data_IF_361585177042
#
_entry.id   IF_361585177042
#
_cell.length_a   1.000
_cell.length_b   1.000
_cell.length_c   1.000
_cell.angle_alpha   90.00
_cell.angle_beta   90.00
_cell.angle_gamma   90.00
#
_symmetry.space_group_name_H-M   'P 1'
#
loop_
_entity.id
_entity.type
_entity.pdbx_description
1 polymer ?
#
# COMPACT_ATOMS: atom_id res chain seq x y z
N UNK A 1 -23.30 7.73 -13.01
CA UNK A 1 -23.04 8.54 -12.03
C UNK A 1 -21.87 9.72 -11.74
N UNK A 2 -22.14 10.43 -10.97
CA UNK A 2 -20.75 11.66 -10.86
C UNK A 2 -20.03 11.33 -9.67
N UNK A 3 -18.80 11.30 -10.16
CA UNK A 3 -17.67 10.07 -9.18
C UNK A 3 -16.77 11.54 -8.83
N UNK A 4 -16.28 12.21 -6.96
CA UNK A 4 -15.30 12.73 -7.23
C UNK A 4 -14.03 12.11 -6.46
N UNK A 5 -13.12 12.12 -7.11
CA UNK A 5 -12.10 11.47 -6.47
C UNK A 5 -10.87 12.19 -5.70
N UNK A 6 -10.66 12.14 -4.87
CA UNK A 6 -9.85 12.54 -3.95
C UNK A 6 -8.45 12.16 -3.24
N UNK A 7 -6.99 12.55 -3.70
CA UNK A 7 -5.96 12.06 -3.49
C UNK A 7 -4.94 12.80 -3.45
N UNK A 8 -3.76 12.82 -2.57
CA UNK A 8 -2.95 13.76 -2.28
C UNK A 8 -1.82 14.04 -3.44
N UNK A 9 -1.41 13.60 -4.22
CA UNK A 9 -1.03 13.68 -5.41
C UNK A 9 -1.37 13.02 -6.73
N UNK A 10 -1.31 13.68 -7.89
CA UNK A 10 -2.18 13.28 -8.94
C UNK A 10 -0.80 13.15 -10.14
N UNK A 11 0.16 12.08 -9.35
CA UNK A 11 1.00 12.02 -10.40
C UNK A 11 1.64 10.29 -9.85
N UNK A 12 2.39 9.79 -10.66
CA UNK A 12 2.67 8.31 -10.31
C UNK A 12 4.06 8.64 -9.38
N UNK A 13 3.63 8.05 -7.93
CA UNK A 13 5.00 7.94 -7.12
C UNK A 13 5.00 6.43 -6.08
N UNK A 14 3.79 5.34 -6.44
CA UNK A 14 3.77 4.10 -5.89
C UNK A 14 2.33 3.52 -6.29
N UNK A 15 2.23 2.40 -5.80
CA UNK A 15 1.30 1.68 -6.05
C UNK A 15 -0.16 2.31 -5.37
N UNK A 16 -0.49 3.05 -4.17
CA UNK A 16 -1.52 3.70 -3.79
C UNK A 16 -2.11 4.87 -5.27
N UNK A 17 -1.20 5.66 -6.00
CA UNK A 17 -1.51 6.55 -6.85
C UNK A 17 -1.87 5.78 -7.92
N UNK A 18 -0.85 4.63 -8.63
CA UNK A 18 -1.56 3.70 -9.26
C UNK A 18 -3.25 3.47 -9.30
N UNK A 19 -3.34 2.59 -8.10
CA UNK A 19 -4.60 2.32 -7.70
C UNK A 19 -5.93 3.75 -7.64
N UNK A 20 -5.32 4.62 -7.13
CA UNK A 20 -5.86 5.69 -7.54
C UNK A 20 -6.45 6.09 -9.13
N UNK A 21 -5.50 6.16 -9.66
CA UNK A 21 -5.93 6.79 -11.16
C UNK A 21 -6.44 5.17 -11.80
N UNK A 22 -6.53 3.96 -11.61
CA UNK A 22 -6.82 2.87 -11.84
C UNK A 22 -8.82 2.83 -11.62
N UNK A 23 -9.00 2.92 -10.68
CA UNK A 23 -10.24 3.73 -9.98
C UNK A 23 -11.19 4.55 -11.02
N UNK A 24 -10.30 5.33 -11.18
CA UNK A 24 -10.90 6.64 -12.11
C UNK A 24 -11.29 6.15 -13.60
N UNK A 25 -9.82 5.05 -13.84
CA UNK A 25 -9.79 4.39 -15.41
C UNK A 25 -11.36 4.22 -15.64
N UNK A 26 -11.40 2.86 -14.55
CA UNK A 26 -12.53 1.77 -15.22
C UNK A 26 -13.90 2.52 -14.91
N UNK A 27 -13.94 3.36 -13.63
CA UNK A 27 -15.43 4.18 -13.74
C UNK A 27 -15.55 5.16 -14.95
N UNK A 28 -14.59 6.08 -15.59
CA UNK A 28 -14.68 6.41 -16.67
C UNK A 28 -15.12 5.15 -18.12
N UNK A 29 -14.61 4.30 -17.96
CA UNK A 29 -14.57 2.87 -18.81
C UNK A 29 -15.89 2.85 -19.02
N UNK A 30 -16.30 2.29 -18.31
CA UNK A 30 -17.73 2.21 -17.24
C UNK A 30 -18.87 3.39 -17.64
N UNK A 31 -18.67 4.48 -18.34
CA UNK A 31 -19.50 5.45 -18.34
C UNK A 31 -20.05 6.42 -17.18
N UNK A 32 -19.04 6.49 -15.90
CA UNK A 32 -19.45 7.38 -14.97
C UNK A 32 -19.13 8.54 -15.44
N UNK A 33 -19.28 9.93 -15.09
CA UNK A 33 -18.81 11.02 -14.93
C UNK A 33 -17.62 10.84 -13.73
N UNK A 34 -16.46 11.28 -13.84
CA UNK A 34 -15.09 11.12 -12.99
C UNK A 34 -14.50 12.60 -12.83
N UNK A 35 -14.48 13.46 -11.49
CA UNK A 35 -13.55 14.61 -11.24
C UNK A 35 -12.55 14.57 -10.72
N UNK A 36 -11.44 15.31 -10.35
CA UNK A 36 -10.81 15.16 -9.66
C UNK A 36 -10.41 15.63 -8.99
N UNK A 37 -9.41 15.65 -7.33
CA UNK A 37 -9.29 17.16 -7.24
C UNK A 37 -7.79 16.45 -5.58
N UNK A 38 -6.58 17.43 -6.08
CA UNK A 38 -5.78 16.90 -5.54
C UNK A 38 -4.75 18.03 -5.35
N UNK A 39 -3.17 17.84 -5.24
CA UNK A 39 -2.04 19.04 -4.97
C UNK A 39 -1.76 19.20 -6.20
N UNK A 40 -1.13 20.47 -6.38
CA UNK A 40 -0.96 21.02 -7.66
C UNK A 40 0.88 20.24 -7.77
N UNK A 41 1.14 19.50 -8.32
CA UNK A 41 2.72 19.62 -8.83
C UNK A 41 2.95 19.72 -9.97
N UNK A 42 4.63 19.55 -10.57
CA UNK A 42 4.59 20.10 -12.20
C UNK A 42 4.99 18.75 -12.79
N UNK A 43 4.98 17.71 -12.15
CA UNK A 43 4.48 16.65 -12.70
C UNK A 43 3.18 16.09 -12.78
N UNK A 44 2.25 16.15 -12.35
CA UNK A 44 0.98 16.28 -12.45
C UNK A 44 0.32 15.47 -14.11
N UNK A 45 -0.21 14.93 -14.01
CA UNK A 45 -0.88 14.09 -14.78
C UNK A 45 -1.83 15.69 -15.40
N UNK A 46 -1.95 15.42 -16.98
CA UNK A 46 -3.28 16.51 -17.20
C UNK A 46 -4.71 16.38 -17.28
N UNK A 47 -5.38 17.47 -16.60
CA UNK A 47 -6.58 17.67 -16.23
C UNK A 47 -7.10 18.98 -16.40
N UNK A 48 -8.60 18.36 -16.56
CA UNK A 48 -9.62 19.76 -16.81
C UNK A 48 -9.65 20.24 -15.18
N UNK A 49 -9.54 19.72 -14.30
CA UNK A 49 -9.64 19.84 -12.90
C UNK A 49 -9.16 20.40 -12.25
N UNK A 50 -7.58 20.42 -12.96
CA UNK A 50 -6.41 21.02 -12.46
C UNK A 50 -6.26 21.88 -11.50
N UNK A 51 -7.50 22.84 -12.45
CA UNK A 51 -7.79 24.65 -11.75
C UNK A 51 -8.31 24.93 -10.50
N UNK A 52 -8.86 23.05 -9.75
CA UNK A 52 -9.02 22.98 -8.64
C UNK A 52 -8.11 22.34 -7.42
N UNK A 53 -6.99 22.62 -8.17
CA UNK A 53 -6.21 21.78 -7.19
C UNK A 53 -5.55 23.47 -6.35
N UNK A 54 -4.82 22.20 -5.42
CA UNK A 54 -4.42 23.39 -4.05
C UNK A 54 -2.80 23.07 -4.61
N UNK A 55 -2.33 24.39 -3.50
CA UNK A 55 -0.75 24.17 -3.31
C UNK A 55 -0.60 23.07 -2.01
N UNK A 56 0.38 22.39 -2.35
CA UNK A 56 0.57 21.55 -1.03
C UNK A 56 1.43 21.92 0.28
N UNK A 57 0.79 21.81 1.58
CA UNK A 57 1.56 22.52 2.20
C UNK A 57 3.75 23.01 2.09
N UNK A 58 4.14 24.19 2.48
CA UNK A 58 5.36 24.18 2.35
C UNK A 58 5.79 23.60 3.41
N UNK A 59 6.64 22.70 3.66
CA UNK A 59 7.11 22.10 5.00
C UNK A 59 8.28 22.32 4.97
N UNK A 60 8.83 22.61 4.01
CA UNK A 60 10.57 22.84 3.32
C UNK A 60 10.74 24.47 3.84
N UNK A 61 9.67 25.20 3.88
CA UNK A 61 10.07 26.81 3.81
C UNK A 61 11.26 27.67 4.69
N UNK A 62 12.10 27.74 4.66
CA UNK A 62 12.81 28.68 5.23
C UNK A 62 12.07 29.91 6.04
N UNK A 63 10.84 30.10 5.67
CA UNK A 63 10.04 31.39 6.15
C UNK A 63 9.43 30.00 7.62
N UNK A 64 9.47 30.88 8.85
CA UNK A 64 9.15 30.30 9.97
C UNK A 64 7.53 30.20 9.69
N UNK A 65 7.08 31.35 9.77
CA UNK A 65 5.27 31.46 10.06
C UNK A 65 4.69 30.24 8.21
N UNK A 66 5.55 30.49 7.36
CA UNK A 66 4.85 29.34 6.66
C UNK A 66 5.05 28.00 6.93
N UNK A 67 5.82 27.66 7.59
CA UNK A 67 6.24 26.45 8.53
C UNK A 67 4.89 26.10 9.48
N UNK A 68 5.01 27.19 10.14
CA UNK A 68 4.06 27.11 11.55
C UNK A 68 2.58 26.88 10.83
N UNK A 69 2.55 27.98 9.79
CA UNK A 69 0.48 27.72 8.80
C UNK A 69 0.97 26.28 8.19
N UNK A 70 1.61 25.71 7.41
CA UNK A 70 1.68 24.81 7.05
C UNK A 70 1.36 23.11 7.75
N UNK A 71 1.89 23.44 9.32
CA UNK A 71 1.95 22.72 10.28
C UNK A 71 0.43 22.80 10.98
N UNK A 72 -0.48 23.93 11.32
CA UNK A 72 -1.46 23.77 11.67
C UNK A 72 -2.59 23.87 10.54
N UNK A 73 -2.10 23.68 9.35
CA UNK A 73 -3.07 22.84 8.39
C UNK A 73 -3.03 21.39 8.08
N UNK A 74 -2.60 20.69 8.91
CA UNK A 74 -2.38 19.27 8.87
C UNK A 74 -3.42 18.73 9.36
N UNK A 75 -4.40 19.07 10.13
CA UNK A 75 -5.12 18.58 10.69
C UNK A 75 -6.52 19.02 10.21
N UNK A 76 -6.71 20.09 9.68
CA UNK A 76 -7.81 20.76 9.51
C UNK A 76 -7.50 21.98 8.35
N UNK A 77 -7.86 21.67 7.20
CA UNK A 77 -7.12 23.43 6.26
C UNK A 77 -8.22 23.85 5.87
N UNK A 78 -9.19 24.65 6.41
CA UNK A 78 -9.67 25.92 5.82
C UNK A 78 -9.76 26.17 4.46
N UNK A 79 -8.51 26.68 3.98
CA UNK A 79 -8.35 27.17 2.67
C UNK A 79 -8.77 25.33 1.46
N UNK A 80 -8.13 24.41 2.53
CA UNK A 80 -8.46 23.49 1.43
C UNK A 80 -10.06 23.37 0.92
N UNK A 81 -10.86 23.30 2.14
CA UNK A 81 -11.94 23.33 2.38
C UNK A 81 -12.90 24.08 1.34
N UNK A 82 -12.58 25.46 1.30
CA UNK A 82 -13.23 26.40 0.20
C UNK A 82 -12.81 26.09 -1.32
N UNK A 83 -11.43 25.58 -1.31
CA UNK A 83 -11.20 25.38 -2.74
C UNK A 83 -12.19 24.04 -3.10
N UNK A 84 -12.42 23.34 -2.58
CA UNK A 84 -12.73 21.96 -2.65
C UNK A 84 -14.60 21.99 -2.48
N UNK A 85 -14.82 23.15 -2.10
CA UNK A 85 -16.85 23.60 -1.89
C UNK A 85 -16.94 23.97 -3.11
N UNK A 86 -15.73 25.09 -3.76
CA UNK A 86 -16.20 25.53 -4.63
C UNK A 86 -16.09 24.12 -6.15
N UNK A 87 -15.74 23.35 -6.15
CA UNK A 87 -15.13 22.04 -6.86
C UNK A 87 -16.67 21.02 -6.90
N UNK A 88 -17.38 20.92 -5.26
CA UNK A 88 -18.20 20.17 -5.53
C UNK A 88 -19.86 21.45 -5.85
N UNK A 89 -19.69 22.13 -5.97
CA UNK A 89 -20.59 23.41 -6.09
C UNK A 89 -20.95 23.56 -7.89
N UNK A 90 -19.64 23.37 -8.74
CA UNK A 90 -19.44 23.12 -10.24
C UNK A 90 -20.00 21.57 -10.64
N UNK A 91 -19.12 20.65 -10.03
CA UNK A 91 -19.56 19.25 -10.69
C UNK A 91 -20.19 18.41 -9.78
N UNK A 92 -21.19 18.57 -8.61
CA UNK A 92 -21.94 18.23 -8.18
C UNK A 92 -22.59 17.03 -7.68
N UNK A 93 -20.88 16.46 -6.86
CA UNK A 93 -21.29 14.88 -7.14
C UNK A 93 -21.90 13.83 -6.74
N UNK A 94 -22.36 13.11 -7.03
CA UNK A 94 -22.91 11.83 -6.64
C UNK A 94 -22.59 11.43 -5.04
N UNK A 95 -21.32 10.98 -5.29
CA UNK A 95 -20.20 10.61 -4.43
C UNK A 95 -19.08 11.13 -3.84
N UNK A 96 -18.52 10.92 -2.91
CA UNK A 96 -17.14 11.30 -2.79
C UNK A 96 -16.18 10.30 -2.44
N UNK A 97 -15.23 10.11 -3.50
CA UNK A 97 -13.94 8.55 -3.12
C UNK A 97 -13.09 9.53 -2.76
N UNK A 98 -12.53 9.49 -1.20
CA UNK A 98 -11.33 9.58 -0.88
C UNK A 98 -10.26 8.49 -0.55
N UNK A 99 -8.68 8.89 -1.26
CA UNK A 99 -7.83 7.84 -0.86
C UNK A 99 -6.64 8.96 0.19
N UNK A 100 -5.74 8.64 0.26
CA UNK A 100 -4.52 9.14 0.89
C UNK A 100 -4.70 10.57 1.18
N UNK A 101 -5.45 10.93 1.53
CA UNK A 101 -5.92 13.12 1.70
C UNK A 101 -4.90 13.31 3.23
N UNK A 102 -4.32 12.38 4.33
CA UNK A 102 -3.32 13.01 5.49
C UNK A 102 -2.25 13.83 4.74
N UNK A 103 -2.27 14.53 6.03
CA UNK A 103 -1.25 15.47 5.90
C UNK A 103 -1.49 16.57 4.85
N UNK A 104 -1.65 16.22 3.23
CA UNK A 104 -1.35 17.63 2.28
C UNK A 104 -2.95 17.94 1.63
N UNK A 105 -3.99 17.52 1.78
CA UNK A 105 -5.52 17.94 1.90
C UNK A 105 -5.78 17.67 3.13
N UNK A 106 -5.94 17.43 4.36
CA UNK A 106 -6.62 16.79 5.31
C UNK A 106 -8.05 16.78 5.31
N UNK A 107 -8.90 16.10 6.54
CA UNK A 107 -10.01 15.54 6.65
C UNK A 107 -10.86 16.62 6.53
N UNK A 108 -10.85 18.06 5.56
CA UNK A 108 -11.67 19.15 5.46
C UNK A 108 -12.51 18.88 4.46
N UNK A 109 -12.22 17.87 3.38
CA UNK A 109 -12.50 17.57 2.22
C UNK A 109 -13.98 16.68 2.66
N UNK A 110 -13.67 15.71 3.35
CA UNK A 110 -14.76 14.29 4.11
C UNK A 110 -15.85 15.85 5.41
N UNK A 111 -15.19 16.80 5.51
CA UNK A 111 -16.20 17.67 6.12
C UNK A 111 -16.79 18.45 5.02
N UNK A 112 -16.70 18.88 4.23
CA UNK A 112 -17.40 19.15 3.32
C UNK A 112 -18.23 19.00 2.10
N UNK A 113 -17.95 17.66 2.16
CA UNK A 113 -18.96 16.78 1.17
C UNK A 113 -20.47 16.51 2.16
N UNK A 114 -19.88 15.95 3.35
CA UNK A 114 -20.57 15.95 4.30
C UNK A 114 -21.75 16.91 5.23
N UNK A 115 -21.52 17.92 4.67
CA UNK A 115 -22.41 19.41 5.28
C UNK A 115 -23.07 19.70 3.54
N UNK A 116 -22.99 18.65 2.66
CA UNK A 116 -23.94 19.00 1.32
C UNK A 116 -24.48 17.95 1.29
N UNK A 117 -24.51 16.89 1.95
CA UNK A 117 -25.42 15.44 2.36
C UNK A 117 -24.79 14.59 0.87
N UNK A 118 -23.11 14.89 0.80
CA UNK A 118 -22.89 14.06 -0.10
C UNK A 118 -22.06 12.61 0.50
N UNK A 119 -22.36 11.84 0.61
CA UNK A 119 -21.76 11.05 1.02
C UNK A 119 -20.16 10.48 0.44
N UNK A 120 -19.66 9.80 1.76
CA UNK A 120 -17.95 9.95 1.23
C UNK A 120 -17.69 8.41 1.76
N UNK A 121 -16.82 7.92 0.42
CA UNK A 121 -16.18 6.67 0.58
C UNK A 121 -14.81 7.26 0.89
N UNK A 122 -13.77 6.17 1.72
CA UNK A 122 -12.48 6.19 1.83
C UNK A 122 -11.86 4.81 1.76
N UNK A 123 -10.90 5.01 0.86
CA UNK A 123 -10.10 3.62 0.84
C UNK A 123 -9.18 4.09 1.67
N UNK A 124 -8.12 3.04 2.46
CA UNK A 124 -7.02 3.54 3.49
C UNK A 124 -6.03 1.88 2.57
N UNK A 125 -4.78 2.71 2.39
CA UNK A 125 -4.16 1.83 2.03
C UNK A 125 -2.91 1.95 2.34
N UNK A 126 -2.36 2.20 3.86
CA UNK A 126 -1.53 2.44 4.95
C UNK A 126 -2.37 2.69 6.39
N UNK A 127 -1.86 2.39 7.33
CA UNK A 127 -2.54 1.93 8.58
C UNK A 127 -2.63 3.67 9.17
N UNK A 128 -2.60 4.98 8.52
CA UNK A 128 -2.66 6.32 8.45
C UNK A 128 -3.47 6.83 9.89
N UNK A 129 -4.64 6.48 9.65
CA UNK A 129 -6.12 6.16 10.52
C UNK A 129 -6.04 6.14 11.72
N UNK A 130 -4.99 4.61 11.68
CA UNK A 130 -4.87 4.36 13.53
C UNK A 130 -3.20 4.78 14.32
N UNK A 131 -2.22 4.91 13.43
CA UNK A 131 -0.93 4.89 13.64
C UNK A 131 -0.58 6.11 12.56
N UNK A 132 -0.30 7.20 13.60
CA UNK A 132 0.60 8.30 13.35
C UNK A 132 1.69 8.31 11.99
N UNK A 133 2.54 7.08 12.39
CA UNK A 133 3.32 7.11 11.45
C UNK A 133 2.98 5.99 10.27
N UNK A 134 2.22 5.86 10.44
CA UNK A 134 1.35 4.68 9.03
C UNK A 134 1.83 2.86 8.70
N UNK A 135 2.86 2.94 9.68
CA UNK A 135 3.67 1.83 9.31
C UNK A 135 3.15 0.77 10.15
N UNK A 136 2.58 1.14 11.74
CA UNK A 136 2.42 -0.20 12.55
C UNK A 136 3.26 -0.84 12.97
N UNK A 137 4.91 -0.30 12.75
CA UNK A 137 6.07 -0.89 12.67
C UNK A 137 7.11 0.44 13.07
N UNK A 138 8.04 -0.16 14.00
CA UNK A 138 9.30 0.81 14.18
C UNK A 138 10.41 -0.26 15.02
N UNK A 139 11.44 0.27 14.61
CA UNK A 139 12.56 -0.39 15.08
C UNK A 139 12.49 -1.71 14.87
N UNK A 140 12.60 -2.51 13.42
CA UNK A 140 12.63 -3.90 13.21
C UNK A 140 11.41 -4.68 13.83
N UNK A 141 10.52 -3.84 15.02
CA UNK A 141 9.13 -4.19 15.54
C UNK A 141 8.03 -4.08 14.96
N UNK A 142 7.08 -4.65 15.44
CA UNK A 142 5.70 -4.45 14.94
C UNK A 142 5.43 -3.75 16.28
N UNK A 143 4.64 -2.43 16.13
CA UNK A 143 4.42 -1.48 17.00
C UNK A 143 3.08 -1.44 17.37
N UNK A 144 2.33 -1.70 18.28
CA UNK A 144 0.86 -1.50 18.55
C UNK A 144 0.69 -0.05 19.82
N UNK A 145 1.85 0.37 20.27
CA UNK A 145 1.94 1.27 21.32
C UNK A 145 0.94 2.53 21.49
N UNK A 146 0.48 2.43 20.18
CA UNK A 146 -0.41 4.13 20.24
C UNK A 146 -1.88 3.58 19.70
N UNK A 147 -1.89 2.44 20.26
CA UNK A 147 -3.85 1.56 20.29
C UNK A 147 -3.96 2.09 21.62
N UNK A 148 -5.47 2.13 21.86
CA UNK A 148 -6.27 3.12 22.45
C UNK A 148 -6.14 4.64 22.19
N UNK A 149 -5.60 4.76 21.37
CA UNK A 149 -5.82 7.03 20.82
C UNK A 149 -4.27 7.28 22.02
N UNK A 150 -3.37 6.50 22.52
CA UNK A 150 -2.14 6.88 23.14
C UNK A 150 -1.25 7.24 21.96
N UNK A 151 -1.08 7.90 21.25
CA UNK A 151 -0.54 8.84 20.76
C UNK A 151 0.93 9.60 20.66
N UNK A 152 1.01 10.39 22.70
CA UNK A 152 1.69 10.24 22.95
C UNK A 152 3.21 9.56 23.05
N UNK A 153 3.20 8.17 22.22
CA UNK A 153 3.90 6.66 22.48
C UNK A 153 4.86 7.36 21.02
N UNK A 154 4.27 8.12 19.82
CA UNK A 154 4.81 8.50 18.80
C UNK A 154 6.04 8.96 18.94
N UNK A 155 5.67 10.22 20.11
CA UNK A 155 6.67 11.38 19.94
C UNK A 155 7.41 10.56 21.28
N UNK A 156 7.75 9.44 21.78
CA UNK A 156 8.19 8.71 22.77
C UNK A 156 9.18 8.14 22.22
N UNK A 157 8.94 7.12 21.20
CA UNK A 157 9.36 6.34 19.74
C UNK A 157 10.07 6.63 19.16
N UNK A 158 9.58 8.16 18.51
CA UNK A 158 10.31 9.14 17.46
C UNK A 158 9.81 8.67 16.13
N UNK A 159 8.87 8.28 16.35
CA UNK A 159 8.21 7.13 15.41
C UNK A 159 8.24 7.97 13.56
N UNK A 160 7.80 9.30 13.33
CA UNK A 160 8.09 9.49 12.27
C UNK A 160 9.61 10.59 12.17
N UNK A 161 10.40 9.73 11.00
CA UNK A 161 11.24 9.97 10.58
C UNK A 161 12.59 10.60 11.74
N UNK A 162 12.44 9.43 12.83
CA UNK A 162 13.05 9.42 14.12
C UNK A 162 13.67 10.97 14.72
N UNK A 163 12.53 11.72 14.39
CA UNK A 163 12.79 12.98 14.62
C UNK A 163 11.17 13.29 15.73
N UNK A 164 11.79 13.86 17.32
CA UNK A 164 10.71 14.28 17.59
C UNK A 164 9.69 15.15 17.44
N UNK A 165 10.20 16.28 16.73
CA UNK A 165 9.39 17.40 15.99
C UNK A 165 8.34 16.81 15.44
N UNK A 166 8.94 15.87 14.06
CA UNK A 166 7.78 15.32 13.14
C UNK A 166 6.69 14.25 13.77
N UNK A 167 7.50 13.97 15.22
CA UNK A 167 6.67 12.79 15.53
C UNK A 167 5.27 13.55 16.56
N UNK A 168 5.81 14.56 16.95
CA UNK A 168 4.77 15.47 17.86
C UNK A 168 4.17 16.14 16.83
N UNK A 169 4.12 16.47 15.60
CA UNK A 169 3.23 16.50 14.74
C UNK A 169 2.05 15.77 14.45
N UNK A 170 2.78 14.46 13.95
CA UNK A 170 2.01 13.43 13.59
C UNK A 170 1.26 12.80 14.79
N UNK A 171 1.34 13.65 16.19
CA UNK A 171 0.81 12.82 17.19
C UNK A 171 -0.37 13.74 17.71
N UNK A 172 -0.12 15.32 17.34
CA UNK A 172 -1.35 16.02 17.50
C UNK A 172 -2.12 15.97 16.47
N UNK A 173 -1.91 15.77 15.38
CA UNK A 173 -2.52 15.45 14.32
C UNK A 173 -3.82 13.77 14.21
N UNK A 174 -3.24 13.35 15.14
CA UNK A 174 -4.11 12.22 15.44
C UNK A 174 -4.58 12.27 16.61
N UNK A 175 -4.34 12.57 17.44
CA UNK A 175 -5.24 13.60 18.65
C UNK A 175 -6.77 14.59 18.19
N UNK A 176 -6.09 15.55 17.24
CA UNK A 176 -7.47 16.21 16.74
C UNK A 176 -8.10 15.37 15.93
N UNK A 177 -7.60 14.47 14.76
CA UNK A 177 -8.77 13.61 14.14
C UNK A 177 -9.51 12.92 15.53
N UNK A 178 -9.14 12.19 15.87
CA UNK A 178 -9.73 11.31 16.94
C UNK A 178 -10.72 12.31 18.04
N UNK A 179 -10.36 14.18 18.61
CA UNK A 179 -11.33 14.74 19.20
C UNK A 179 -12.40 15.23 18.25
N UNK A 180 -11.63 15.57 16.85
CA UNK A 180 -13.13 15.81 16.09
C UNK A 180 -14.03 14.37 15.70
N UNK A 181 -13.63 13.28 15.73
CA UNK A 181 -14.58 12.29 15.30
C UNK A 181 -14.29 12.12 14.00
N UNK A 182 -13.32 12.38 13.08
CA UNK A 182 -13.36 12.73 11.80
C UNK A 182 -14.05 11.80 10.67
N UNK A 183 -13.06 10.70 11.38
CA UNK A 183 -14.21 9.19 10.22
C UNK A 183 -15.22 8.56 10.65
N UNK A 184 -15.63 8.81 12.41
CA UNK A 184 -16.71 8.06 12.28
C UNK A 184 -17.91 9.12 12.22
N UNK A 185 -17.90 10.59 11.68
CA UNK A 185 -18.82 11.63 11.56
C UNK A 185 -18.90 11.78 10.12
N UNK A 186 -17.48 11.89 9.45
CA UNK A 186 -18.11 12.03 7.85
C UNK A 186 -17.99 11.04 6.26
N UNK A 187 -17.47 10.17 7.36
CA UNK A 187 -17.06 8.35 6.34
C UNK A 187 -18.44 7.69 6.39
N UNK A 188 -19.05 7.32 5.19
CA UNK A 188 -19.94 6.45 4.91
C UNK A 188 -20.07 4.98 5.12
N UNK A 189 -18.85 4.63 4.26
CA UNK A 189 -18.16 3.33 4.10
C UNK A 189 -16.87 3.14 4.00
N UNK A 190 -15.75 2.37 4.66
CA UNK A 190 -14.80 2.07 4.86
C UNK A 190 -14.04 0.96 3.43
N UNK A 191 -12.97 1.43 2.76
CA UNK A 191 -13.13 0.29 1.82
C UNK A 191 -11.13 -0.13 1.98
N UNK A 192 -11.06 -1.50 2.26
CA UNK A 192 -9.69 -1.55 2.60
C UNK A 192 -8.73 -2.68 1.51
N UNK A 193 -7.96 -3.27 1.20
CA UNK A 193 -7.43 -3.94 0.12
C UNK A 193 -7.90 -5.68 0.71
N UNK A 194 -7.61 -5.60 2.35
CA UNK A 194 -7.19 -6.90 2.72
C UNK A 194 -8.20 -6.67 4.29
N UNK A 195 -8.75 -7.86 4.63
CA UNK A 195 -9.67 -8.26 5.82
C UNK A 195 -9.10 -8.08 7.20
N UNK A 196 -7.86 -7.89 6.51
CA UNK A 196 -6.64 -7.72 8.17
C UNK A 196 -6.62 -6.36 8.38
N UNK A 197 -6.88 -5.46 7.53
CA UNK A 197 -6.33 -3.86 8.01
C UNK A 197 -7.76 -3.75 8.74
N UNK A 198 -8.68 -4.04 7.66
CA UNK A 198 -10.67 -3.78 8.39
C UNK A 198 -10.24 -4.27 9.82
N UNK A 199 -10.19 -5.55 10.30
CA UNK A 199 -9.98 -5.84 11.30
C UNK A 199 -9.24 -5.25 12.50
N UNK A 200 -7.99 -4.89 12.17
CA UNK A 200 -6.91 -4.01 12.84
C UNK A 200 -7.79 -2.50 12.95
N UNK A 201 -7.98 -2.13 12.12
CA UNK A 201 -8.96 -0.99 12.31
C UNK A 201 -9.71 -1.04 13.54
N UNK A 202 -11.21 -1.98 13.43
CA UNK A 202 -11.85 -2.18 14.23
C UNK A 202 -11.32 -2.77 15.73
N UNK A 203 -10.32 -3.51 15.72
CA UNK A 203 -9.41 -3.32 17.19
C UNK A 203 -8.72 -2.19 17.51
N UNK A 204 -8.40 -1.46 16.89
CA UNK A 204 -7.88 -0.03 17.60
C UNK A 204 -9.15 1.22 17.94
N UNK A 205 -10.01 1.18 16.95
CA UNK A 205 -10.91 1.67 17.30
C UNK A 205 -12.05 1.13 18.46
N UNK A 206 -11.81 -0.22 18.76
CA UNK A 206 -12.71 -0.51 19.61
C UNK A 206 -14.07 -0.29 19.08
N UNK A 207 -14.53 -0.95 17.88
CA UNK A 207 -15.77 -0.51 17.46
C UNK A 207 -15.89 -1.38 16.18
N UNK A 208 -17.40 -2.20 15.50
CA UNK A 208 -17.44 -2.59 14.59
C UNK A 208 -17.50 -1.43 13.51
N UNK A 209 -17.06 -1.36 12.51
CA UNK A 209 -17.46 -0.39 11.30
C UNK A 209 -18.02 -0.97 9.83
N UNK A 210 -18.49 -0.23 9.32
CA UNK A 210 -19.45 -1.06 8.02
C UNK A 210 -18.25 -0.76 6.54
N UNK A 211 -17.68 -1.87 6.49
CA UNK A 211 -16.61 -1.85 5.46
C UNK A 211 -16.50 -2.65 3.78
N UNK A 212 -15.83 -2.16 3.02
CA UNK A 212 -16.16 -3.05 1.93
C UNK A 212 -14.72 -3.66 1.72
N UNK A 213 -14.30 -4.36 0.75
CA UNK A 213 -13.18 -5.19 0.48
C UNK A 213 -12.96 -4.30 -1.36
N UNK A 214 -11.68 -3.85 -1.61
CA UNK A 214 -11.75 -3.62 -2.72
C UNK A 214 -10.52 -3.35 -2.85
N UNK A 215 -9.63 -4.93 -3.59
CA UNK A 215 -8.42 -5.16 -4.09
C UNK A 215 -7.85 -4.28 -5.19
N UNK A 216 -6.65 -4.23 -4.80
CA UNK A 216 -6.35 -3.52 -6.32
C UNK A 216 -6.28 -3.78 -7.71
N UNK A 217 -6.72 -3.20 -8.27
CA UNK A 217 -6.64 -3.71 -9.94
C UNK A 217 -5.21 -4.31 -9.86
N UNK A 218 -5.26 -4.91 -10.63
CA UNK A 218 -3.89 -5.77 -11.75
C UNK A 218 -4.14 -6.00 -12.96
N UNK A 219 -3.61 -5.10 -14.28
CA UNK A 219 -3.82 -5.54 -15.72
C UNK A 219 -2.66 -6.87 -15.81
N UNK A 220 -3.24 -7.63 -16.00
CA UNK A 220 -2.38 -9.50 -15.99
C UNK A 220 -1.93 -9.23 -17.26
N UNK A 221 -0.27 -9.46 -17.48
CA UNK A 221 0.21 -9.26 -18.50
C UNK A 221 0.08 -10.75 -19.63
N UNK A 222 0.92 -10.60 -20.54
CA UNK A 222 0.68 -12.00 -21.81
C UNK A 222 1.09 -13.13 -20.62
N UNK A 223 0.32 -14.17 -21.02
CA UNK A 223 0.91 -15.37 -20.17
C UNK A 223 1.55 -16.12 -20.44
N UNK A 224 2.91 -16.40 -18.98
CA UNK A 224 3.80 -16.78 -19.08
C UNK A 224 4.30 -18.03 -19.77
N UNK A 225 5.49 -18.61 -20.07
CA UNK A 225 5.50 -19.94 -20.57
C UNK A 225 5.91 -20.26 -19.40
N UNK A 226 5.11 -21.51 -19.36
CA UNK A 226 5.43 -22.99 -17.69
C UNK A 226 6.08 -23.64 -18.25
N UNK A 227 6.77 -23.97 -19.43
CA UNK A 227 7.72 -24.78 -19.66
C UNK A 227 9.71 -24.31 -19.51
N UNK A 228 9.32 -23.09 -19.39
CA UNK A 228 10.49 -22.21 -19.08
C UNK A 228 10.54 -22.80 -17.89
N UNK A 229 12.21 -23.58 -17.76
CA UNK A 229 12.80 -23.85 -16.25
C UNK A 229 13.30 -22.75 -15.36
N UNK A 230 12.62 -22.26 -14.25
CA UNK A 230 13.67 -21.41 -13.78
C UNK A 230 15.39 -21.67 -12.86
N UNK A 231 15.66 -20.78 -12.58
CA UNK A 231 17.17 -20.88 -12.60
C UNK A 231 17.23 -20.86 -10.92
N UNK A 232 16.62 -19.36 -10.41
CA UNK A 232 16.78 -19.24 -8.95
C UNK A 232 15.77 -18.91 -8.42
N UNK A 233 15.87 -18.57 -6.65
CA UNK A 233 14.56 -17.72 -6.07
C UNK A 233 14.90 -16.34 -5.73
N UNK A 234 13.49 -15.46 -5.93
CA UNK A 234 14.06 -14.26 -6.25
C UNK A 234 13.18 -13.21 -5.45
N UNK A 235 13.83 -12.53 -4.76
CA UNK A 235 13.76 -11.20 -4.37
C UNK A 235 13.26 -9.98 -5.15
N UNK A 236 11.99 -8.72 -5.24
CA UNK A 236 12.20 -7.85 -5.60
C UNK A 236 11.57 -6.44 -5.34
N UNK A 237 11.75 -5.45 -4.75
CA UNK A 237 11.36 -4.33 -4.48
C UNK A 237 12.38 -3.46 -3.70
N UNK A 238 11.72 -2.61 -2.46
CA UNK A 238 12.50 -1.98 -1.91
C UNK A 238 13.51 -2.11 -0.96
N UNK A 239 14.42 -2.18 -0.85
CA UNK A 239 16.00 -2.41 0.21
C UNK A 239 15.27 -1.38 1.43
N UNK A 240 14.35 -1.61 2.08
CA UNK A 240 14.21 -1.16 3.95
C UNK A 240 14.36 -2.28 4.66
N UNK A 241 14.20 -1.98 6.22
CA UNK A 241 14.18 -2.38 7.05
C UNK A 241 13.06 -3.30 7.20
N UNK A 242 11.48 -2.90 7.03
CA UNK A 242 10.11 -3.27 7.04
C UNK A 242 9.85 -4.32 5.70
N UNK A 243 10.75 -4.54 5.04
CA UNK A 243 10.47 -5.60 3.94
C UNK A 243 11.30 -6.81 4.41
N UNK A 244 12.35 -7.02 5.65
CA UNK A 244 12.83 -7.88 6.02
C UNK A 244 14.24 -8.72 5.12
N UNK A 245 14.59 -8.49 4.55
CA UNK A 245 15.86 -8.79 3.29
C UNK A 245 16.79 -9.36 4.29
N UNK A 246 16.79 -8.93 5.20
CA UNK A 246 17.71 -9.46 6.39
C UNK A 246 17.64 -10.86 6.86
N UNK A 247 16.22 -10.86 7.28
CA UNK A 247 15.86 -12.21 7.83
C UNK A 247 15.87 -13.27 6.51
N UNK A 248 16.18 -12.95 4.81
CA UNK A 248 16.49 -13.54 3.77
C UNK A 248 17.43 -13.59 3.69
N UNK A 249 18.69 -12.95 4.03
CA UNK A 249 19.84 -13.21 3.84
C UNK A 249 20.39 -14.10 4.82
N UNK A 250 20.06 -14.02 6.28
CA UNK A 250 20.08 -15.24 7.29
C UNK A 250 19.50 -16.25 7.08
N UNK A 251 18.53 -16.64 6.54
CA UNK A 251 17.94 -18.19 5.93
C UNK A 251 18.30 -18.67 4.97
N UNK A 252 19.09 -17.62 3.93
CA UNK A 252 20.17 -18.31 3.19
C UNK A 252 21.78 -19.14 3.36
N UNK A 253 22.18 -18.27 4.44
CA UNK A 253 23.38 -18.39 5.22
C UNK A 253 23.25 -19.96 5.48
N UNK A 254 21.95 -20.38 5.76
CA UNK A 254 21.63 -22.10 6.24
C UNK A 254 21.63 -22.76 5.05
N UNK A 255 20.52 -22.16 4.06
CA UNK A 255 20.42 -22.49 2.13
C UNK A 255 21.38 -21.67 1.40
N UNK A 256 22.85 -22.40 2.10
CA UNK A 256 23.73 -21.51 1.38
C UNK A 256 24.00 -22.47 -0.37
N UNK A 257 23.52 -23.81 -0.62
CA UNK A 257 23.29 -24.06 -1.68
C UNK A 257 21.96 -23.53 -3.17
N UNK A 258 21.39 -22.59 -2.05
CA UNK A 258 20.08 -22.41 -3.03
C UNK A 258 20.75 -21.57 -3.75
N UNK A 259 20.48 -20.96 -5.27
CA UNK A 259 20.41 -19.40 -6.19
C UNK A 259 19.78 -18.69 -5.74
N UNK A 260 20.21 -17.62 -5.56
CA UNK A 260 19.14 -16.61 -5.16
C UNK A 260 19.85 -15.28 -5.76
N UNK A 261 18.20 -14.63 -5.96
CA UNK A 261 18.82 -12.99 -6.94
C UNK A 261 17.88 -12.08 -6.21
N UNK A 262 18.60 -10.74 -6.16
CA UNK A 262 17.44 -9.80 -5.56
C UNK A 262 17.80 -8.35 -6.06
N UNK A 263 16.66 -8.09 -6.60
CA UNK A 263 16.27 -7.14 -7.71
C UNK A 263 15.56 -5.81 -6.60
N UNK A 264 16.44 -4.17 -6.81
CA UNK A 264 16.28 -3.43 -5.82
C UNK A 264 16.76 -3.01 -5.05
N UNK A 265 16.67 -1.62 -5.08
CA UNK A 265 17.58 -0.68 -4.15
C UNK A 265 16.94 0.43 -3.22
N UNK A 266 17.67 0.78 -1.95
CA UNK A 266 16.94 1.42 -0.80
C UNK A 266 17.90 1.54 0.12
N UNK A 267 18.16 2.09 1.17
CA UNK A 267 18.61 3.21 2.32
C UNK A 267 19.34 1.61 2.47
N UNK A 268 19.10 0.78 3.03
CA UNK A 268 19.76 -0.54 3.57
C UNK A 268 20.42 -1.64 2.39
N UNK A 269 20.76 -0.84 1.18
CA UNK A 269 21.21 -1.68 0.17
C UNK A 269 22.76 -2.25 0.76
N UNK A 270 23.38 -0.90 0.96
CA UNK A 270 24.59 -1.19 1.44
C UNK A 270 25.18 -2.13 2.77
N UNK A 271 24.19 -1.86 3.69
CA UNK A 271 24.15 -2.51 4.61
C UNK A 271 24.10 -4.11 4.54
N UNK A 272 23.22 -4.53 3.25
CA UNK A 272 22.44 -5.97 3.38
C UNK A 272 23.87 -6.58 2.37
N UNK A 273 24.23 -5.70 0.90
CA UNK A 273 25.31 -6.21 0.80
C UNK A 273 26.43 -6.71 1.24
N UNK A 274 26.84 -5.65 2.58
CA UNK A 274 27.99 -6.02 3.38
C UNK A 274 27.78 -7.16 4.38
N UNK A 275 26.31 -7.08 4.57
CA UNK A 275 25.96 -8.82 5.36
C UNK A 275 26.45 -10.16 4.57
N UNK A 276 25.91 -9.89 3.25
CA UNK A 276 26.18 -10.83 2.43
C UNK A 276 27.55 -11.41 2.04
N UNK A 277 28.42 -10.32 2.36
CA UNK A 277 29.95 -10.51 2.02
C UNK A 277 30.05 -11.45 3.22
N UNK A 278 30.45 -10.37 4.07
CA UNK A 278 30.81 -10.67 5.87
C UNK A 278 30.50 -12.37 5.63
N UNK A 279 29.34 -12.73 5.75
CA UNK A 279 28.53 -14.18 5.64
C UNK A 279 29.35 -15.26 4.94
N UNK A 280 29.72 -14.81 3.49
CA UNK A 280 29.97 -15.15 2.68
C UNK A 280 29.49 -15.96 1.55
N UNK A 281 28.54 -15.26 1.22
CA UNK A 281 26.89 -15.90 0.17
C UNK A 281 27.33 -15.55 -0.81
N UNK A 282 27.97 -16.55 -1.61
CA UNK A 282 28.31 -16.70 -3.07
C UNK A 282 27.09 -17.22 -4.08
N UNK A 283 26.27 -17.90 -3.00
CA UNK A 283 24.78 -18.04 -4.42
C UNK A 283 23.52 -16.74 -4.24
N UNK A 284 24.34 -15.55 -3.94
CA UNK A 284 23.34 -14.83 -3.64
C UNK A 284 23.52 -13.56 -4.73
N UNK A 285 23.17 -12.96 -5.69
CA UNK A 285 23.21 -11.76 -6.38
C UNK A 285 22.33 -10.71 -6.21
N UNK A 286 23.01 -9.48 -5.98
CA UNK A 286 22.25 -7.92 -6.01
C UNK A 286 22.42 -7.40 -7.66
N UNK A 287 21.19 -7.31 -7.76
CA UNK A 287 21.54 -6.92 -9.71
C UNK A 287 21.24 -5.26 -9.36
N UNK A 288 20.52 -4.70 -8.45
CA UNK A 288 20.03 -2.87 -8.66
C UNK A 288 18.94 -3.42 -8.99
N UNK A 289 17.98 -2.12 -8.83
CA UNK A 289 16.51 -1.94 -9.29
C UNK A 289 16.06 -2.27 -10.93
N UNK A 290 15.44 -3.17 -11.04
CA UNK A 290 14.55 -3.22 -12.34
C UNK A 290 12.99 -3.03 -12.49
N UNK A 291 12.81 -2.37 -13.66
CA UNK A 291 11.50 -1.86 -14.06
C UNK A 291 11.06 -2.82 -15.79
N UNK A 292 9.81 -3.11 -15.74
CA UNK A 292 9.26 -3.74 -16.83
C UNK A 292 9.86 -4.89 -17.36
N UNK A 293 10.10 -4.47 -18.91
CA UNK A 293 10.72 -6.07 -19.54
C UNK A 293 11.73 -6.48 -18.83
N UNK A 294 12.80 -5.84 -18.18
CA UNK A 294 14.13 -5.73 -17.35
C UNK A 294 13.55 -6.85 -16.10
N UNK A 295 12.54 -6.31 -15.29
CA UNK A 295 11.87 -7.17 -14.00
C UNK A 295 11.50 -8.05 -14.64
N UNK A 296 10.24 -8.46 -15.81
CA UNK A 296 10.34 -9.55 -16.40
C UNK A 296 10.62 -10.68 -17.10
N UNK A 297 11.59 -9.92 -16.91
CA UNK A 297 12.77 -11.05 -17.29
C UNK A 297 13.26 -12.07 -16.07
N UNK A 298 13.88 -11.02 -15.29
CA UNK A 298 13.96 -11.89 -13.40
C UNK A 298 12.79 -12.85 -13.30
N UNK A 299 11.49 -12.41 -13.40
CA UNK A 299 10.53 -12.77 -13.00
C UNK A 299 10.17 -14.29 -13.93
N UNK A 300 10.69 -14.21 -15.19
CA UNK A 300 10.62 -15.47 -16.22
C UNK A 300 11.54 -16.53 -16.08
N UNK A 301 12.43 -16.16 -15.30
CA UNK A 301 14.05 -17.20 -14.86
C UNK A 301 13.77 -17.25 -13.16
N UNK A 302 13.01 -16.76 -12.28
CA UNK A 302 12.75 -17.19 -11.19
C UNK A 302 11.73 -18.68 -11.43
N UNK A 303 12.48 -19.60 -10.13
CA UNK A 303 11.59 -20.38 -9.84
C UNK A 303 10.50 -20.14 -9.00
N UNK A 304 10.75 -19.16 -8.12
CA UNK A 304 9.46 -18.73 -7.41
C UNK A 304 9.68 -17.61 -6.42
N UNK A 305 9.48 -16.81 -5.47
CA UNK A 305 9.60 -15.27 -5.81
C UNK A 305 9.27 -15.19 -3.56
N UNK A 306 10.06 -14.63 -2.84
CA UNK A 306 9.95 -14.84 -1.84
C UNK A 306 9.62 -13.33 -1.17
N UNK A 307 8.78 -13.00 -0.43
CA UNK A 307 7.99 -11.84 0.26
C UNK A 307 8.29 -11.70 1.71
N UNK A 308 9.14 -11.93 2.05
CA UNK A 308 9.65 -11.57 3.81
C UNK A 308 9.77 -10.44 4.71
N UNK A 309 8.72 -9.91 4.03
CA UNK A 309 8.00 -8.73 5.02
C UNK A 309 7.92 -8.83 6.26
N UNK A 310 8.46 -7.74 7.06
CA UNK A 310 8.85 -7.84 8.72
C UNK A 310 7.58 -7.05 9.41
N UNK A 311 7.02 -6.36 8.38
CA UNK A 311 5.80 -5.77 8.50
C UNK A 311 4.03 -6.28 8.10
N UNK A 312 3.21 -5.69 8.76
CA UNK A 312 1.70 -5.56 8.24
C UNK A 312 1.68 -4.81 7.03
N UNK A 313 2.07 -6.02 5.84
CA UNK A 313 1.69 -5.53 4.29
C UNK A 313 0.29 -5.08 4.42
N UNK A 314 -0.75 -4.30 3.82
CA UNK A 314 -1.81 -4.42 3.33
C UNK A 314 -1.91 -5.03 2.15
N UNK A 315 -1.77 -4.59 1.06
CA UNK A 315 -1.53 -5.66 -0.41
C UNK A 315 -0.47 -5.99 -1.15
N UNK A 316 0.38 -6.50 -1.05
CA UNK A 316 1.90 -5.94 -1.59
C UNK A 316 1.42 -6.51 -3.23
N UNK A 317 1.85 -5.69 -4.48
CA UNK A 317 1.66 -5.91 -5.42
C UNK A 317 2.38 -6.90 -6.29
N UNK A 318 3.89 -6.92 -5.04
CA UNK A 318 4.69 -7.88 -5.78
C UNK A 318 4.49 -9.35 -5.64
N UNK A 319 3.30 -10.10 -5.22
CA UNK A 319 3.05 -11.18 -5.08
C UNK A 319 2.24 -10.87 -6.19
N UNK A 320 1.41 -10.07 -6.56
CA UNK A 320 0.22 -9.76 -7.69
C UNK A 320 1.08 -9.96 -9.09
N UNK A 321 2.28 -9.47 -8.99
CA UNK A 321 3.16 -9.17 -10.01
C UNK A 321 4.06 -10.79 -10.21
N UNK A 322 4.14 -11.79 -8.77
CA UNK A 322 4.81 -13.10 -9.04
C UNK A 322 3.67 -13.48 -9.51
N UNK A 323 2.53 -13.81 -9.30
CA UNK A 323 1.23 -14.61 -9.62
C UNK A 323 1.64 -14.21 -11.42
N UNK A 324 1.07 -13.14 -11.49
CA UNK A 324 0.67 -12.75 -12.75
C UNK A 324 1.56 -13.52 -13.82
N UNK A 325 2.85 -13.66 -13.32
CA UNK A 325 4.31 -14.33 -14.17
C UNK A 325 4.82 -16.12 -13.78
N UNK A 326 3.12 -16.15 -13.03
CA UNK A 326 2.87 -17.88 -12.78
C UNK A 326 3.90 -18.74 -12.09
N UNK A 327 4.75 -18.30 -10.74
CA UNK A 327 5.53 -17.88 -9.89
C UNK A 327 4.75 -17.70 -8.65
N UNK A 328 4.63 -18.84 -7.98
CA UNK A 328 4.57 -19.44 -6.23
C UNK A 328 5.10 -18.27 -5.54
N UNK A 329 4.32 -17.97 -4.20
CA UNK A 329 5.44 -17.26 -3.57
C UNK A 329 5.61 -17.64 -1.98
N UNK A 330 6.30 -17.65 -1.17
CA UNK A 330 6.77 -17.93 -0.16
C UNK A 330 6.43 -16.43 0.91
N UNK A 331 5.60 -16.74 1.58
CA UNK A 331 5.44 -15.23 1.92
C UNK A 331 4.99 -15.08 3.39
N UNK A 332 5.78 -13.96 4.63
CA UNK A 332 5.43 -14.18 5.99
C UNK A 332 4.25 -14.03 6.39
N UNK A 333 3.61 -14.65 7.25
CA UNK A 333 2.12 -14.15 8.40
C UNK A 333 2.38 -13.20 8.86
N UNK A 334 2.11 -11.87 7.81
CA UNK A 334 1.82 -10.61 8.35
C UNK A 334 1.14 -10.20 7.35
N UNK A 335 0.18 -9.15 7.92
CA UNK A 335 -1.41 -8.07 7.78
C UNK A 335 -1.46 -9.16 6.37
N UNK A 336 -2.07 -8.28 5.11
CA UNK A 336 -2.85 -9.29 3.94
C UNK A 336 -2.17 -10.23 3.26
N UNK A 337 -0.77 -10.23 3.70
CA UNK A 337 -0.49 -11.93 2.81
C UNK A 337 -0.90 -12.94 2.50
N UNK A 338 -1.66 -13.59 3.96
CA UNK A 338 -2.06 -14.92 4.23
C UNK A 338 -3.30 -15.09 3.34
N UNK A 339 -4.00 -13.53 3.01
CA UNK A 339 -5.02 -13.51 2.53
C UNK A 339 -4.84 -14.00 0.51
N UNK A 340 -3.62 -13.63 0.37
CA UNK A 340 -3.43 -13.43 -1.31
C UNK A 340 -2.53 -15.23 -0.87
N UNK A 341 -1.61 -15.23 -0.19
CA UNK A 341 -0.63 -16.57 -0.48
C UNK A 341 -1.73 -17.79 0.09
N UNK A 342 -1.94 -18.59 -0.07
CA UNK A 342 -2.66 -20.20 0.65
C UNK A 342 -2.11 -21.37 -0.14
N UNK A 343 -1.80 -22.50 0.47
CA UNK A 343 -1.23 -23.44 -0.06
C UNK A 343 -1.15 -24.02 -1.58
N UNK A 344 -2.44 -23.27 -2.38
CA UNK A 344 -2.50 -24.18 -3.83
C UNK A 344 -1.44 -23.27 -4.66
N UNK A 345 -1.26 -21.91 -4.19
CA UNK A 345 -0.20 -20.60 -4.35
C UNK A 345 1.35 -20.53 -4.14
N UNK A 346 1.50 -21.46 -3.19
CA UNK A 346 2.61 -20.11 -2.39
C UNK A 346 2.67 -22.03 -0.70
N UNK A 347 3.29 -20.75 0.04
CA UNK A 347 3.86 -21.05 1.45
C UNK A 347 4.11 -20.02 2.02
N UNK A 348 3.19 -20.32 3.31
CA UNK A 348 3.68 -19.31 4.67
C UNK A 348 4.82 -19.54 5.75
N UNK A 349 4.98 -18.73 6.55
CA UNK A 349 6.32 -18.89 7.64
C UNK A 349 6.22 -17.76 8.69
N UNK A 350 6.22 -17.58 9.88
CA UNK A 350 7.06 -16.75 10.80
C UNK A 350 7.39 -15.77 10.33
N UNK A 351 7.58 -14.23 9.99
CA UNK A 351 8.33 -13.05 9.67
C UNK A 351 9.71 -13.65 10.30
N UNK A 352 10.14 -13.70 11.47
CA UNK A 352 11.38 -13.87 12.10
C UNK A 352 12.03 -15.50 12.04
N UNK A 353 11.18 -15.95 11.83
CA UNK A 353 11.62 -17.90 11.44
C UNK A 353 12.50 -18.04 9.98
N UNK A 354 13.80 -17.48 10.08
CA UNK A 354 14.81 -17.94 9.19
C UNK A 354 15.07 -19.43 8.39
N UNK A 355 15.13 -20.40 9.99
CA UNK A 355 15.95 -21.22 9.68
C UNK A 355 14.30 -22.34 8.64
N UNK A 356 12.70 -21.52 9.37
CA UNK A 356 11.21 -22.41 8.32
C UNK A 356 11.74 -21.69 6.94
N UNK A 357 12.06 -20.75 6.53
CA UNK A 357 12.36 -20.16 5.29
C UNK A 357 13.50 -20.83 4.81
N UNK A 358 14.41 -21.04 5.59
CA UNK A 358 15.81 -22.06 4.47
C UNK A 358 14.96 -23.27 4.43
N UNK A 359 14.28 -23.66 4.92
CA UNK A 359 13.91 -25.59 4.58
C UNK A 359 12.79 -24.89 3.67
N UNK A 360 12.17 -23.75 3.38
CA UNK A 360 11.19 -23.72 2.33
C UNK A 360 12.22 -22.95 1.65
N UNK A 361 13.18 -22.70 1.30
CA UNK A 361 13.69 -22.16 -0.06
C UNK A 361 14.19 -23.53 -1.00
N UNK A 362 15.05 -24.75 0.35
CA UNK A 362 15.55 -25.87 -0.29
C UNK A 362 14.13 -26.47 -1.32
N UNK A 363 12.88 -26.72 -0.25
CA UNK A 363 12.21 -27.28 -0.83
C UNK A 363 11.57 -26.44 -1.98
N UNK A 364 11.59 -25.34 -2.50
CA UNK A 364 10.77 -24.58 -3.40
C UNK A 364 12.28 -24.99 -4.70
N UNK A 365 13.27 -25.17 -4.34
CA UNK A 365 14.52 -24.63 -5.19
C UNK A 365 14.62 -26.21 -6.34
N UNK A 366 14.33 -27.23 -5.38
CA UNK A 366 14.72 -29.01 -5.88
C UNK A 366 13.17 -29.06 -6.35
N UNK A 367 11.78 -28.72 -5.92
CA UNK A 367 10.35 -29.36 -6.72
C UNK A 367 10.11 -28.17 -7.48
N UNK A 368 10.32 -28.37 -8.79
CA UNK A 368 10.40 -27.82 -10.24
C UNK A 368 8.72 -28.17 -10.39
N UNK A 369 7.91 -29.60 -10.34
CA UNK A 369 6.79 -30.07 -10.22
C UNK A 369 6.01 -29.12 -9.38
N UNK A 370 6.08 -28.99 -8.19
CA UNK A 370 5.22 -28.36 -7.38
C UNK A 370 5.02 -26.78 -7.60
N UNK A 371 6.06 -26.38 -7.98
CA UNK A 371 6.64 -24.57 -8.21
C UNK A 371 5.47 -24.59 -9.48
N UNK A 372 5.78 -25.13 -10.33
CA UNK A 372 4.96 -24.91 -11.57
C UNK A 372 3.55 -25.43 -11.46
N UNK A 373 2.93 -26.30 -10.61
CA UNK A 373 1.35 -26.50 -9.99
C UNK A 373 0.91 -24.78 -9.61
N UNK A 374 1.66 -24.73 -8.53
CA UNK A 374 0.90 -23.40 -7.65
C UNK A 374 1.41 -22.15 -8.47
N UNK A 375 2.16 -21.96 -9.32
CA UNK A 375 2.40 -21.08 -10.42
C UNK A 375 0.99 -20.88 -11.02
N UNK A 376 0.70 -22.11 -11.95
CA UNK A 376 -0.47 -22.33 -12.38
C UNK A 376 -1.64 -21.40 -11.81
N UNK A 377 -1.95 -22.23 -10.40
CA UNK A 377 -3.01 -21.96 -10.01
C UNK A 377 -3.19 -20.24 -9.28
N UNK A 378 -1.63 -19.51 -8.65
CA UNK A 378 -1.56 -18.43 -8.53
C UNK A 378 -2.12 -17.41 -9.53
N UNK A 379 -1.54 -18.09 -11.38
CA UNK A 379 -2.14 -17.48 -12.72
C UNK A 379 -3.32 -17.12 -12.59
N UNK A 380 -4.01 -18.33 -12.37
CA UNK A 380 -5.55 -18.29 -12.81
C UNK A 380 -6.59 -17.41 -11.40
N UNK A 381 -5.78 -17.70 -10.14
CA UNK A 381 -6.30 -16.67 -9.31
C UNK A 381 -6.40 -15.28 -10.02
N UNK A 382 -5.32 -14.40 -10.19
CA UNK A 382 -5.02 -13.32 -11.17
C UNK A 382 -5.87 -12.80 -11.72
N UNK A 383 -6.19 -13.62 -13.06
CA UNK A 383 -6.98 -13.68 -13.88
C UNK A 383 -8.65 -13.38 -13.67
N UNK A 384 -8.56 -14.47 -12.61
CA UNK A 384 -10.06 -14.62 -12.40
C UNK A 384 -10.76 -13.27 -11.32
N UNK A 385 -9.59 -12.92 -10.33
CA UNK A 385 -10.02 -12.12 -9.45
C UNK A 385 -9.60 -10.77 -9.82
N UNK A 386 -8.92 -10.14 -10.61
CA UNK A 386 -8.50 -8.18 -10.61
C UNK A 386 -8.26 -8.44 -12.19
N UNK A 387 -9.53 -8.82 -12.84
CA UNK A 387 -9.88 -8.45 -14.28
C UNK A 387 -10.97 -7.10 -13.84
N UNK A 388 -10.58 -6.19 -14.88
CA UNK A 388 -12.01 -4.82 -15.13
C UNK A 388 -13.01 -5.29 -14.61
N UNK A 389 -13.46 -5.96 -14.97
CA UNK A 389 -15.16 -6.74 -14.49
C UNK A 389 -15.41 -6.62 -13.12
N UNK A 390 -14.64 -7.39 -12.60
CA UNK A 390 -14.54 -7.70 -11.22
C UNK A 390 -14.33 -6.70 -10.53
N UNK A 391 -13.34 -5.78 -10.76
CA UNK A 391 -12.96 -4.46 -9.83
C UNK A 391 -13.78 -3.90 -10.07
N UNK A 392 -14.74 -3.23 -11.22
CA UNK A 392 -15.84 -2.43 -11.77
C UNK A 392 -17.38 -2.93 -10.87
N UNK A 393 -17.34 -4.49 -10.40
CA UNK A 393 -18.21 -4.75 -9.79
C UNK A 393 -18.50 -4.35 -8.15
N UNK A 394 -17.05 -4.55 -7.93
CA UNK A 394 -16.53 -4.57 -6.22
C UNK A 394 -17.06 -2.83 -6.29
N UNK A 395 -16.47 -1.98 -7.27
CA UNK A 395 -16.55 -0.32 -6.77
C UNK A 395 -17.99 -0.33 -6.76
N UNK A 396 -18.80 -0.59 -7.59
CA UNK A 396 -20.29 -0.13 -7.75
C UNK A 396 -21.03 -1.20 -6.70
N UNK A 397 -20.75 -1.76 -5.97
CA UNK A 397 -21.55 -2.86 -4.92
C UNK A 397 -21.36 -1.70 -3.75
N UNK A 398 -20.10 -1.87 -3.15
CA UNK A 398 -19.56 -0.70 -2.57
C UNK A 398 -20.62 0.91 -2.69
N UNK A 399 -20.40 1.77 -3.92
CA UNK A 399 -20.66 3.12 -3.89
C UNK A 399 -22.58 2.12 -3.53
N UNK A 400 -23.10 1.37 -4.54
CA UNK A 400 -24.48 1.25 -3.59
C UNK A 400 -24.67 1.49 -2.48
N UNK A 401 -24.14 0.33 -1.62
CA UNK A 401 -24.50 0.69 -0.14
C UNK A 401 -24.53 1.67 0.45
N UNK A 402 -23.89 2.75 -0.49
CA UNK A 402 -23.87 4.06 0.64
C UNK A 402 -25.09 5.18 -0.36
N UNK A 403 -25.22 5.01 -1.41
CA UNK A 403 -26.20 5.96 -2.49
C UNK A 403 -27.98 5.32 -2.21
N UNK A 404 -27.72 4.28 -1.79
CA UNK A 404 -29.19 3.62 -1.58
C UNK A 404 -29.83 3.37 -0.38
N UNK A 405 -29.05 4.58 0.92
CA UNK A 405 -29.56 4.47 2.18
C UNK A 405 -30.00 5.88 2.39
#
# INVERSE_FOLDING_TARGET
MKILLVHKFFNYNGGADVFFFEVGRVLKENGHEVAYFSTKDERNEPSEWSKYFIDAPDFKSNNPLKKIQALASIPYSRKTKKAFEKLLDVFRPDLVHCFNIMTQISPSVMVAARERNIPVVISHNDYKHICPNYKLYHHGRICEDCRNGAYINCIKNKCAHDSIAFSFASAIESYIHKWMKVYEKNVSRYLFASDFMAHKTEEFWHRKIEYGKLMNPYKVPVKPDFNREGKFGLYFGRLIDEKGVDILLKALTVANDVPFVIVGNGPEEDTLKNVALEAGLSNVQFVGPKWGKELDEYLNDAKYVVCPSSWHENFPYVILQAFAAGKPVIGTIRGGIPEMVTADRGALYEAEDYNALAELLRKYDVDVHMCKQQGMAAREYVETTFNDDEFYKAIIENYSKVLNR
#
